data_IF_431602157201
#
_entry.id   IF_431602157201
#
_cell.length_a   1.000
_cell.length_b   1.000
_cell.length_c   1.000
_cell.angle_alpha   90.00
_cell.angle_beta   90.00
_cell.angle_gamma   90.00
#
_symmetry.space_group_name_H-M   'P 1'
#
loop_
_entity.id
_entity.type
_entity.pdbx_description
1 polymer ?
#
# COMPACT_ATOMS: atom_id res chain seq x y z
N UNK A 1 -7.67 6.71 8.98
CA UNK A 1 -8.07 5.30 9.96
C UNK A 1 -9.41 5.52 9.88
N UNK A 2 -10.44 4.91 9.10
CA UNK A 2 -11.83 4.70 9.60
C UNK A 2 -11.85 4.36 11.07
N UNK A 3 -12.12 5.03 12.26
CA UNK A 3 -12.38 4.25 13.83
C UNK A 3 -13.08 2.97 13.48
N UNK A 4 -12.58 2.22 13.48
CA UNK A 4 -12.84 0.69 14.46
C UNK A 4 -14.05 1.03 15.30
N UNK A 5 -15.27 0.46 14.95
CA UNK A 5 -15.64 -0.27 15.84
C UNK A 5 -15.92 -1.34 15.49
N UNK A 6 -15.72 -2.46 16.43
CA UNK A 6 -15.60 -3.66 16.77
C UNK A 6 -16.36 -4.72 16.21
N UNK A 7 -16.05 -4.97 14.84
CA UNK A 7 -17.33 -6.02 14.81
C UNK A 7 -15.86 -7.52 13.86
N UNK A 8 -15.31 -8.28 14.56
CA UNK A 8 -14.27 -9.17 13.90
C UNK A 8 -15.17 -9.75 12.50
N UNK A 9 -16.24 -9.46 11.88
CA UNK A 9 -16.74 -10.21 10.60
C UNK A 9 -16.48 -9.24 9.92
N UNK A 10 -16.39 -7.99 10.03
CA UNK A 10 -16.38 -6.83 8.66
C UNK A 10 -15.10 -6.23 7.63
N UNK A 11 -15.54 -6.85 6.54
CA UNK A 11 -14.05 -6.28 5.45
C UNK A 11 -14.73 -4.86 5.45
N UNK A 12 -14.64 -4.33 6.16
CA UNK A 12 -15.15 -2.70 5.65
C UNK A 12 -13.92 -2.29 5.86
N UNK A 13 -13.75 -1.70 5.11
CA UNK A 13 -12.15 -0.60 4.48
C UNK A 13 -11.43 -1.61 3.66
N UNK A 14 -11.65 -2.88 3.21
CA UNK A 14 -11.12 -3.29 2.10
C UNK A 14 -11.75 -2.36 0.53
N UNK A 15 -9.92 -2.53 -0.31
CA UNK A 15 -10.04 -1.91 -1.26
C UNK A 15 -9.29 -3.50 -2.49
N UNK A 16 -9.91 -2.93 -3.88
CA UNK A 16 -9.34 -3.37 -4.69
C UNK A 16 -7.62 -2.75 -4.96
N UNK A 17 -6.62 -2.96 -4.95
CA UNK A 17 -5.54 -2.55 -5.16
C UNK A 17 -5.50 -2.16 -6.61
N UNK A 18 -6.05 -3.37 -7.32
CA UNK A 18 -5.96 -2.76 -9.11
C UNK A 18 -6.93 -1.63 -9.73
N UNK A 19 -8.42 -1.75 -8.50
CA UNK A 19 -9.07 -0.28 -9.38
C UNK A 19 -8.32 0.98 -8.42
N UNK A 20 -8.00 0.47 -7.94
CA UNK A 20 -6.97 2.03 -7.21
C UNK A 20 -6.14 2.24 -7.77
N UNK A 21 -4.84 1.57 -8.83
CA UNK A 21 -4.20 1.53 -9.33
C UNK A 21 -4.22 2.49 -11.05
N UNK A 22 -5.78 2.06 -11.69
CA UNK A 22 -6.16 2.43 -12.62
C UNK A 22 -7.26 3.95 -12.43
N UNK A 23 -7.71 4.24 -11.41
CA UNK A 23 -8.15 5.17 -10.70
C UNK A 23 -6.71 6.30 -10.37
N UNK A 24 -5.90 6.03 -10.24
CA UNK A 24 -4.66 6.59 -10.11
C UNK A 24 -4.21 6.81 -11.27
N UNK A 25 -4.24 5.98 -11.74
CA UNK A 25 -3.53 6.17 -13.36
C UNK A 25 -4.25 7.34 -14.72
N UNK A 26 -5.61 6.63 -14.08
CA UNK A 26 -6.60 7.50 -15.37
C UNK A 26 -6.41 9.16 -14.92
N UNK A 27 -6.21 9.75 -13.67
CA UNK A 27 -6.52 10.82 -13.18
C UNK A 27 -5.27 11.59 -13.42
N UNK A 28 -4.07 10.70 -14.31
CA UNK A 28 -3.30 11.41 -14.94
C UNK A 28 -3.42 12.58 -16.21
N UNK A 29 -3.06 13.62 -16.27
CA UNK A 29 -2.95 14.81 -17.27
C UNK A 29 -2.64 14.51 -18.80
N UNK A 30 -1.51 13.24 -18.57
CA UNK A 30 -0.38 12.84 -19.45
C UNK A 30 -1.26 10.94 -20.35
N UNK A 31 -2.26 10.74 -19.70
CA UNK A 31 -2.78 9.54 -20.12
C UNK A 31 -1.75 8.52 -20.28
N UNK A 32 -1.53 8.21 -18.74
CA UNK A 32 -0.90 7.24 -18.01
C UNK A 32 -1.58 5.86 -18.88
N UNK A 33 -0.41 5.30 -18.79
CA UNK A 33 -0.30 3.45 -18.66
C UNK A 33 -0.60 2.62 -17.83
N UNK A 34 -1.47 1.93 -16.47
CA UNK A 34 -0.96 1.19 -15.53
C UNK A 34 0.19 0.33 -16.04
N UNK A 35 1.44 0.31 -15.54
CA UNK A 35 1.91 -1.25 -15.86
C UNK A 35 2.07 -2.21 -14.69
N UNK A 36 1.65 -1.27 -13.35
CA UNK A 36 1.61 -2.76 -11.67
C UNK A 36 1.56 -1.95 -11.07
N UNK A 37 0.75 -2.71 -10.26
CA UNK A 37 0.62 -2.51 -8.89
C UNK A 37 1.22 -3.25 -7.44
N UNK A 38 1.76 -3.12 -6.63
CA UNK A 38 3.11 -3.28 -5.80
C UNK A 38 2.02 -3.26 -4.43
N UNK A 39 1.82 -4.30 -4.18
CA UNK A 39 1.46 -4.31 -2.43
C UNK A 39 2.21 -5.20 -1.42
N UNK A 40 2.53 -3.91 -0.57
CA UNK A 40 3.79 -4.12 0.60
C UNK A 40 2.94 -4.66 1.62
N UNK A 41 3.33 -5.90 2.47
CA UNK A 41 2.47 -6.47 3.56
C UNK A 41 2.75 -7.22 4.32
N UNK A 42 2.62 -7.25 5.70
CA UNK A 42 2.38 -8.37 6.54
C UNK A 42 2.08 -9.65 6.58
N UNK A 43 2.73 -11.10 6.45
CA UNK A 43 1.82 -12.24 6.47
C UNK A 43 1.86 -12.69 7.68
N UNK A 44 0.50 -13.21 8.14
CA UNK A 44 0.05 -13.68 9.01
C UNK A 44 1.41 -14.93 9.48
N UNK A 45 1.42 -15.49 10.77
CA UNK A 45 1.81 -16.82 10.71
C UNK A 45 1.09 -18.11 10.50
N UNK A 46 1.11 -19.21 9.73
CA UNK A 46 0.32 -19.67 9.25
C UNK A 46 -0.13 -20.91 11.06
N UNK A 47 0.95 -21.04 11.52
CA UNK A 47 0.92 -21.60 13.16
C UNK A 47 0.38 -21.05 14.30
N UNK A 48 0.73 -19.35 14.05
CA UNK A 48 -0.07 -19.10 15.72
C UNK A 48 -1.67 -18.00 15.60
N UNK A 49 -1.78 -17.62 13.78
CA UNK A 49 -2.65 -16.90 13.28
C UNK A 49 -3.44 -17.94 12.02
N UNK A 50 -3.51 -19.20 11.88
CA UNK A 50 -4.18 -19.88 10.79
C UNK A 50 -4.92 -18.72 10.05
N UNK A 51 -6.07 -18.32 10.83
CA UNK A 51 -7.56 -17.95 10.22
C UNK A 51 -6.72 -16.69 8.92
N UNK A 52 -6.32 -15.46 9.94
CA UNK A 52 -5.69 -14.56 9.57
C UNK A 52 -4.51 -15.43 8.31
N UNK A 53 -3.56 -16.16 8.60
CA UNK A 53 -2.86 -16.53 7.46
C UNK A 53 -3.37 -17.25 5.90
N UNK A 54 -4.88 -17.56 6.05
CA UNK A 54 -5.70 -18.25 5.52
C UNK A 54 -6.72 -17.15 4.40
N UNK A 55 -6.88 -16.34 5.23
CA UNK A 55 -8.03 -15.09 4.35
C UNK A 55 -6.68 -14.39 3.86
N UNK A 56 -5.89 -14.22 4.65
CA UNK A 56 -4.23 -13.28 3.69
C UNK A 56 -3.92 -13.95 2.36
N UNK A 57 -4.13 -15.17 2.55
CA UNK A 57 -3.51 -16.17 1.11
C UNK A 57 -4.52 -16.07 0.02
N UNK A 58 -5.56 -16.01 0.61
CA UNK A 58 -7.22 -15.71 -0.30
C UNK A 58 -7.33 -14.66 -0.93
N UNK A 59 -6.73 -13.59 -0.28
CA UNK A 59 -6.56 -12.31 -0.58
C UNK A 59 -5.61 -11.79 -1.65
N UNK A 60 -4.52 -12.61 -1.40
CA UNK A 60 -3.52 -12.21 -1.70
C UNK A 60 -4.06 -12.83 -3.32
N UNK A 61 -4.20 -14.48 -3.89
CA UNK A 61 -4.53 -14.91 -4.46
C UNK A 61 -5.34 -14.56 -5.61
N UNK A 62 -6.50 -13.61 -4.83
CA UNK A 62 -7.20 -13.40 -5.77
C UNK A 62 -6.96 -11.85 -6.54
N UNK A 63 -6.09 -11.04 -5.04
CA UNK A 63 -5.93 -9.74 -5.88
C UNK A 63 -4.48 -9.97 -7.43
N UNK A 64 -3.78 -11.21 -7.20
CA UNK A 64 -3.00 -11.50 -8.23
C UNK A 64 -3.33 -12.78 -9.87
N UNK A 65 -4.72 -12.38 -10.08
CA UNK A 65 -5.23 -12.57 -10.30
C UNK A 65 -4.97 -12.14 -11.76
N UNK A 66 -4.99 -10.94 -12.03
CA UNK A 66 -4.74 -9.71 -12.63
C UNK A 66 -2.85 -9.76 -12.33
N UNK A 67 -2.25 -9.99 -14.02
CA UNK A 67 -0.59 -9.94 -14.03
C UNK A 67 0.19 -8.82 -13.74
N UNK A 68 -0.77 -7.66 -13.82
CA UNK A 68 -0.12 -6.09 -13.25
C UNK A 68 -0.27 -6.32 -11.53
N UNK A 69 -0.66 -6.62 -11.15
CA UNK A 69 -0.41 -6.86 -9.67
C UNK A 69 0.54 -8.21 -8.84
N UNK A 70 1.57 -7.54 -8.04
CA UNK A 70 2.34 -7.87 -7.23
C UNK A 70 2.37 -7.85 -6.25
N UNK A 71 2.13 -8.86 -4.93
CA UNK A 71 1.88 -9.20 -4.14
C UNK A 71 3.56 -9.45 -2.99
N UNK A 72 4.39 -8.04 -2.43
CA UNK A 72 5.07 -8.46 -1.86
C UNK A 72 4.87 -8.86 -0.23
N UNK A 73 5.31 -9.63 0.73
CA UNK A 73 4.91 -10.38 1.73
C UNK A 73 6.18 -10.17 2.30
N UNK A 74 6.49 -9.83 4.25
CA UNK A 74 7.03 -10.59 5.00
C UNK A 74 6.25 -10.90 6.21
N UNK A 75 7.08 -12.12 6.80
CA UNK A 75 5.91 -12.97 8.33
C UNK A 75 6.51 -11.30 9.28
N UNK A 76 5.19 -11.75 9.44
CA UNK A 76 4.78 -10.95 10.56
C UNK A 76 5.40 -11.09 12.04
N UNK A 77 6.23 -10.37 12.86
CA UNK A 77 7.02 -10.53 14.27
C UNK A 77 5.87 -10.49 15.46
N UNK A 78 6.03 -11.74 15.51
CA UNK A 78 5.28 -11.81 16.93
C UNK A 78 6.07 -11.64 18.20
N UNK A 79 5.33 -11.26 19.27
CA UNK A 79 5.65 -10.74 20.51
C UNK A 79 6.49 -12.20 20.71
N UNK A 80 7.25 -12.05 21.89
CA UNK A 80 7.33 -13.47 22.65
C UNK A 80 6.69 -13.82 23.84
N UNK A 81 6.10 -14.99 24.03
CA UNK A 81 4.87 -15.23 24.93
C UNK A 81 5.39 -14.91 26.47
N UNK A 82 6.55 -14.56 26.41
CA UNK A 82 7.01 -14.10 28.32
C UNK A 82 6.34 -12.48 27.88
N UNK A 83 6.44 -11.80 27.17
CA UNK A 83 6.50 -10.11 27.16
C UNK A 83 4.71 -9.61 27.50
N UNK A 84 3.94 -10.03 26.48
CA UNK A 84 2.46 -9.85 27.44
C UNK A 84 1.55 -10.62 25.85
N UNK A 85 0.41 -11.18 26.63
CA UNK A 85 -0.53 -11.62 25.70
C UNK A 85 -0.81 -10.42 25.17
N UNK A 86 -1.21 -9.59 25.35
CA UNK A 86 -1.94 -8.42 24.31
C UNK A 86 -1.25 -7.50 23.28
N UNK A 87 0.21 -7.98 23.28
CA UNK A 87 1.02 -7.48 22.39
C UNK A 87 0.84 -7.69 20.94
N UNK A 88 0.27 -7.15 19.66
CA UNK A 88 -0.49 -7.39 18.55
C UNK A 88 1.27 -7.74 17.57
N UNK A 89 1.07 -8.88 17.00
CA UNK A 89 2.30 -8.75 15.96
C UNK A 89 2.30 -7.49 14.79
N UNK A 90 3.95 -7.50 14.51
CA UNK A 90 3.97 -6.20 14.46
C UNK A 90 4.84 -6.22 12.56
N UNK A 91 4.64 -5.71 11.79
CA UNK A 91 5.30 -5.83 10.58
C UNK A 91 6.57 -5.26 10.66
N UNK A 92 7.76 -5.81 10.21
CA UNK A 92 9.14 -5.69 10.11
C UNK A 92 9.62 -5.48 9.11
N UNK A 93 10.53 -4.65 8.39
CA UNK A 93 11.42 -4.58 7.15
C UNK A 93 10.56 -4.43 6.35
N UNK A 94 9.02 -4.17 5.86
CA UNK A 94 8.19 -4.59 4.80
C UNK A 94 7.97 -2.81 4.11
N UNK A 95 8.24 -2.00 4.85
CA UNK A 95 8.67 -0.45 4.43
C UNK A 95 9.84 -0.22 3.77
N UNK A 96 11.25 -1.14 4.48
CA UNK A 96 12.57 -1.64 3.95
C UNK A 96 12.36 -1.56 2.62
N UNK A 97 11.81 -2.88 2.19
CA UNK A 97 11.29 -3.40 1.07
C UNK A 97 10.85 -2.95 0.16
N UNK A 98 9.67 -1.99 0.61
CA UNK A 98 8.94 -1.34 -0.25
C UNK A 98 9.86 0.00 -0.86
N UNK A 99 10.96 0.76 0.08
CA UNK A 99 11.68 2.08 0.06
C UNK A 99 12.35 1.24 -1.66
N UNK A 100 13.20 0.28 -1.25
CA UNK A 100 14.12 -0.50 -1.89
C UNK A 100 13.94 -0.85 -3.32
N UNK A 101 12.83 -1.34 -3.44
CA UNK A 101 12.26 -1.55 -4.51
C UNK A 101 11.34 -0.62 -5.57
N UNK A 102 11.34 0.33 -4.85
CA UNK A 102 11.19 2.07 -5.40
C UNK A 102 11.93 2.33 -5.86
N UNK A 103 12.66 2.28 -5.59
CA UNK A 103 14.26 3.43 -5.91
C UNK A 103 15.03 2.22 -6.85
N UNK A 104 15.03 1.39 -6.62
CA UNK A 104 15.79 0.21 -7.87
C UNK A 104 15.43 0.17 -9.19
N UNK A 105 13.46 -0.09 -8.35
CA UNK A 105 12.70 0.21 -9.94
C UNK A 105 12.99 1.30 -10.72
N UNK A 106 13.22 2.80 -10.23
CA UNK A 106 13.55 3.96 -10.80
C UNK A 106 14.82 3.52 -11.41
N UNK A 107 15.91 3.50 -10.95
CA UNK A 107 17.50 3.24 -11.66
C UNK A 107 17.23 2.55 -12.68
N UNK A 108 16.44 1.32 -12.73
CA UNK A 108 16.49 0.07 -13.82
C UNK A 108 15.56 0.69 -15.21
N UNK A 109 14.74 1.93 -15.05
CA UNK A 109 13.88 2.37 -15.72
C UNK A 109 12.71 1.11 -16.08
N UNK A 110 11.86 0.66 -14.91
CA UNK A 110 10.88 0.15 -14.89
C UNK A 110 9.67 0.70 -14.99
N UNK A 111 9.61 1.78 -14.52
CA UNK A 111 8.56 2.88 -14.57
C UNK A 111 9.22 4.12 -14.98
N UNK A 112 8.28 5.19 -15.50
CA UNK A 112 8.51 6.44 -15.77
C UNK A 112 7.84 7.07 -14.92
N UNK A 113 6.77 6.80 -14.47
CA UNK A 113 6.41 7.69 -12.77
C UNK A 113 6.13 6.20 -12.01
N UNK A 114 6.28 6.79 -11.40
CA UNK A 114 5.96 5.83 -9.56
C UNK A 114 5.25 6.41 -8.73
N UNK A 115 4.62 6.28 -8.10
CA UNK A 115 2.93 6.74 -7.22
C UNK A 115 3.22 5.73 -5.77
N UNK A 116 3.83 6.61 -4.88
CA UNK A 116 3.94 5.91 -3.35
C UNK A 116 2.46 6.37 -2.81
N UNK A 117 1.83 5.65 -2.48
CA UNK A 117 0.55 4.96 -1.90
C UNK A 117 0.61 5.09 0.19
N UNK A 118 1.40 5.93 0.32
CA UNK A 118 2.22 6.04 1.57
C UNK A 118 1.96 7.76 1.95
N UNK A 119 1.95 7.69 3.82
CA UNK A 119 2.20 9.05 4.46
C UNK A 119 3.29 8.56 5.63
N UNK A 120 4.31 7.51 5.66
CA UNK A 120 4.89 6.99 6.33
C UNK A 120 6.23 8.13 6.04
N UNK A 121 6.99 8.91 6.76
CA UNK A 121 7.91 9.45 6.73
C UNK A 121 9.31 8.19 6.55
N UNK A 122 8.86 7.56 6.75
CA UNK A 122 10.48 6.46 6.78
C UNK A 122 10.77 6.30 5.04
N UNK A 123 9.80 6.45 4.16
CA UNK A 123 9.74 6.43 2.66
C UNK A 123 10.38 7.55 2.37
N UNK A 124 10.44 8.38 3.10
CA UNK A 124 10.98 9.70 2.66
C UNK A 124 12.02 9.58 1.91
N UNK A 125 13.42 8.91 2.42
CA UNK A 125 14.97 9.01 1.72
C UNK A 125 14.73 7.99 0.14
N UNK A 126 13.73 6.97 -0.08
CA UNK A 126 13.30 6.62 -1.28
C UNK A 126 12.97 7.66 -2.34
N UNK A 127 12.17 8.60 -1.67
CA UNK A 127 11.25 9.40 -2.69
C UNK A 127 12.45 10.58 -2.88
N UNK A 128 13.34 11.10 -2.15
CA UNK A 128 14.61 12.13 -1.81
C UNK A 128 15.39 11.16 -3.30
N UNK A 129 15.79 9.61 -2.81
CA UNK A 129 16.58 9.48 -3.84
C UNK A 129 16.02 9.51 -5.43
N UNK A 130 15.17 8.99 -5.82
CA UNK A 130 14.15 8.90 -6.80
C UNK A 130 14.21 10.54 -7.69
N UNK A 131 13.95 11.39 -6.83
CA UNK A 131 13.73 12.72 -7.19
C UNK A 131 14.70 13.45 -7.71
N UNK A 132 16.29 12.66 -6.57
CA UNK A 132 17.46 13.66 -6.73
C UNK A 132 18.35 12.78 -7.82
N UNK A 133 18.32 11.35 -8.22
CA UNK A 133 19.05 10.31 -9.18
C UNK A 133 18.58 10.33 -10.55
N UNK A 134 17.01 9.94 -10.48
CA UNK A 134 16.49 9.44 -12.01
C UNK A 134 16.24 11.05 -12.42
N UNK A 135 16.60 10.99 -14.38
CA UNK A 135 16.60 11.70 -14.88
C UNK A 135 15.25 11.78 -15.74
N UNK A 136 14.58 10.01 -15.72
CA UNK A 136 13.67 9.95 -16.30
C UNK A 136 13.11 9.42 -15.36
N UNK A 137 12.84 8.65 -14.31
CA UNK A 137 11.38 8.60 -13.67
C UNK A 137 11.20 9.50 -12.77
N UNK A 138 9.77 9.54 -12.80
CA UNK A 138 9.17 10.57 -11.81
C UNK A 138 8.62 10.18 -10.63
N UNK A 139 8.88 10.86 -9.69
CA UNK A 139 7.49 10.54 -8.13
C UNK A 139 6.97 10.96 -8.08
N UNK A 140 5.61 10.67 -7.40
CA UNK A 140 4.32 10.74 -7.02
C UNK A 140 3.92 10.37 -6.18
N UNK A 141 3.13 11.01 -4.82
CA UNK A 141 2.43 10.46 -4.37
C UNK A 141 0.53 10.69 -3.87
N UNK A 142 0.34 9.52 -2.77
CA UNK A 142 -0.81 9.21 -2.85
C UNK A 142 -1.79 9.18 -1.61
N UNK A 143 -2.31 10.04 -0.96
CA UNK A 143 -2.90 9.35 0.10
C UNK A 143 -4.24 10.01 0.20
N UNK A 144 -5.45 8.88 1.14
CA UNK A 144 -6.19 9.42 1.95
C UNK A 144 -6.90 10.60 2.01
N UNK A 145 -7.91 11.22 1.65
CA UNK A 145 -8.39 12.33 2.13
C UNK A 145 -10.01 12.41 2.47
N UNK A 146 -9.68 12.54 4.15
CA UNK A 146 -10.99 12.30 4.72
C UNK A 146 -11.96 14.04 5.24
N UNK A 147 -12.91 14.16 4.50
CA UNK A 147 -13.47 15.53 4.57
C UNK A 147 -12.52 16.70 4.44
N UNK A 148 -12.69 17.62 4.86
CA UNK A 148 -12.20 18.99 4.83
C UNK A 148 -10.60 18.89 5.93
N UNK A 149 -10.58 17.98 6.49
CA UNK A 149 -9.15 17.95 7.76
C UNK A 149 -7.89 18.12 6.48
N UNK A 150 -6.98 18.83 7.03
CA UNK A 150 -5.82 18.80 6.17
C UNK A 150 -4.91 17.46 6.65
N UNK A 151 -4.68 16.45 5.60
CA UNK A 151 -4.22 15.20 5.54
C UNK A 151 -2.67 15.27 5.72
N UNK A 152 -2.07 15.09 6.04
CA UNK A 152 -0.30 14.84 5.60
C UNK A 152 0.44 14.10 4.47
N UNK A 153 0.96 14.45 3.70
CA UNK A 153 1.31 14.29 2.60
C UNK A 153 2.98 13.89 2.47
N UNK A 154 3.76 13.23 1.71
CA UNK A 154 5.10 13.07 1.81
C UNK A 154 5.36 14.44 0.99
N UNK A 155 6.71 15.07 1.42
CA UNK A 155 7.10 16.10 1.28
C UNK A 155 8.80 16.20 0.89
N UNK A 156 9.43 16.18 0.25
CA UNK A 156 10.62 16.43 -0.31
C UNK A 156 11.49 17.59 0.29
N UNK A 157 11.98 18.11 1.46
CA UNK A 157 12.09 19.47 1.72
C UNK A 157 11.10 20.39 1.15
N UNK A 158 11.92 21.24 0.93
CA UNK A 158 10.70 22.02 0.20
C UNK A 158 10.02 21.63 -0.89
N UNK A 159 10.29 20.56 -1.38
CA UNK A 159 9.37 20.14 -2.70
C UNK A 159 8.27 19.08 -2.47
N UNK A 160 7.09 19.78 -3.29
CA UNK A 160 6.40 18.88 -2.37
C UNK A 160 5.49 17.88 -4.27
N UNK A 161 6.52 16.96 -4.38
CA UNK A 161 5.29 16.08 -5.19
C UNK A 161 3.92 15.91 -5.24
N UNK A 162 3.80 15.50 -6.75
CA UNK A 162 1.97 15.59 -7.29
C UNK A 162 1.67 14.91 -6.31
N UNK A 163 0.52 14.99 -5.16
CA UNK A 163 -0.44 14.07 -4.76
C UNK A 163 -1.46 13.69 -4.92
N UNK A 164 -1.73 12.56 -5.49
CA UNK A 164 -3.16 12.32 -5.61
C UNK A 164 -4.05 11.99 -4.05
N UNK A 165 -5.29 12.99 -3.90
CA UNK A 165 -5.98 12.61 -3.28
C UNK A 165 -7.44 11.52 -3.45
N UNK A 166 -6.98 10.67 -3.06
CA UNK A 166 -8.67 9.77 -2.57
C UNK A 166 -9.32 9.67 -1.45
N UNK A 167 -10.38 10.26 -1.84
CA UNK A 167 -11.69 10.43 -0.84
C UNK A 167 -12.64 9.13 -0.68
N UNK A 168 -13.93 9.65 -0.21
CA UNK A 168 -14.99 8.78 -0.13
C UNK A 168 -15.66 8.25 -1.13
N UNK A 169 -15.60 9.19 -2.14
CA UNK A 169 -16.27 9.02 -3.29
C UNK A 169 -15.25 7.88 -4.42
N UNK A 170 -14.60 8.42 -4.14
CA UNK A 170 -13.55 7.17 -4.80
C UNK A 170 -13.14 5.80 -4.06
N UNK A 171 -12.90 5.95 -2.94
CA UNK A 171 -13.36 4.48 -2.29
C UNK A 171 -14.23 3.76 -2.32
N UNK A 172 -15.60 4.79 -2.53
CA UNK A 172 -16.92 3.68 -2.99
C UNK A 172 -16.72 2.96 -4.80
N UNK A 173 -15.79 3.47 -5.29
CA UNK A 173 -15.72 2.78 -7.03
C UNK A 173 -14.66 1.55 -6.93
N UNK A 174 -13.50 1.79 -5.54
CA UNK A 174 -12.47 0.69 -5.71
C UNK A 174 -12.92 -0.33 -4.31
N UNK A 175 -13.85 -0.25 -3.80
CA UNK A 175 -14.80 -0.89 -2.31
C UNK A 175 -14.31 -2.43 -3.17
N UNK A 176 -13.73 -3.10 -2.21
CA UNK A 176 -13.56 -5.02 -2.07
C UNK A 176 -14.42 -5.48 -1.13
N UNK A 177 -15.89 -6.15 -1.24
CA UNK A 177 -16.77 -6.65 -0.26
C UNK A 177 -16.64 -7.99 -0.12
N UNK A 178 -15.13 -8.54 -0.57
CA UNK A 178 -15.13 -9.74 -0.37
C UNK A 178 -14.54 -10.50 0.61
N UNK A 179 -15.36 -11.75 1.55
CA UNK A 179 -14.85 -11.88 2.62
C UNK A 179 -13.83 -13.27 2.30
N UNK A 180 -12.71 -12.66 3.02
CA UNK A 180 -11.58 -13.87 2.56
C UNK A 180 -11.28 -15.06 3.93
N UNK A 181 -12.35 -14.71 5.18
CA UNK A 181 -12.20 -15.22 5.79
C UNK A 181 -13.52 -16.32 6.05
N UNK A 182 -14.16 -16.39 5.32
CA UNK A 182 -15.09 -17.62 4.67
C UNK A 182 -15.13 -17.99 3.28
N UNK A 183 -13.73 -18.21 3.02
CA UNK A 183 -13.67 -18.49 1.30
C UNK A 183 -12.85 -19.95 1.89
#
# INVERSE_FOLDING_TARGET
MFSEESNPSSHKGQFDPLALGELLASRSPNQRELLEVRIYRGLPSSSRDPRGYAAARAQIAHWQTDSRVTVVTRPLRYPKPEWSADLKPTEKGIDVQLAVDFATMAVREQYDTGILFSRDTDLLPALEFVYSKSVVARCETASWRNGNKPHGRLTIGKFQPFCHWVDAADFALIEDATNYVRS
#
